data_IF_980866435725
#
_entry.id   IF_980866435725
#
_cell.length_a   1.000
_cell.length_b   1.000
_cell.length_c   1.000
_cell.angle_alpha   90.00
_cell.angle_beta   90.00
_cell.angle_gamma   90.00
#
_symmetry.space_group_name_H-M   'P 1'
#
loop_
_entity.id
_entity.type
_entity.pdbx_description
1 polymer ?
#
# COMPACT_ATOMS: atom_id res chain seq x y z
N UNK A 1 -5.62 8.02 14.84
CA UNK A 1 -4.46 7.02 15.21
C UNK A 1 -3.95 7.92 16.66
N UNK A 2 -4.47 8.37 18.06
CA UNK A 2 -4.20 8.65 19.01
C UNK A 2 -3.42 8.36 20.22
N UNK A 3 -4.32 6.95 20.36
CA UNK A 3 -3.31 6.12 20.70
C UNK A 3 -1.60 5.39 20.94
N UNK A 4 -1.93 5.63 19.72
CA UNK A 4 -0.61 4.77 18.75
C UNK A 4 0.45 5.67 19.00
N UNK A 5 0.39 7.52 18.45
CA UNK A 5 0.56 8.28 18.63
C UNK A 5 1.70 8.79 20.13
N UNK A 6 0.40 8.86 20.67
CA UNK A 6 0.71 8.83 22.47
C UNK A 6 1.66 7.76 22.92
N UNK A 7 2.02 6.51 22.68
CA UNK A 7 2.69 5.56 22.80
C UNK A 7 4.12 5.13 22.51
N UNK A 8 3.97 5.77 21.22
CA UNK A 8 5.37 6.20 20.48
C UNK A 8 6.05 7.52 20.34
N UNK A 9 5.24 8.54 20.97
CA UNK A 9 6.03 9.44 21.13
C UNK A 9 6.36 9.98 19.17
N UNK A 10 5.43 9.91 18.29
CA UNK A 10 4.76 10.44 17.21
C UNK A 10 3.83 11.59 16.68
N UNK A 11 4.87 12.73 16.56
CA UNK A 11 4.07 14.18 16.22
C UNK A 11 3.30 14.23 15.02
N UNK A 12 2.39 14.74 14.82
CA UNK A 12 1.84 15.00 13.85
C UNK A 12 1.10 14.60 12.51
N UNK A 13 1.32 12.91 13.06
CA UNK A 13 0.65 11.60 12.21
C UNK A 13 -0.81 11.55 11.70
N UNK A 14 -1.03 10.90 10.83
CA UNK A 14 -2.48 10.80 10.35
C UNK A 14 -2.77 9.34 10.06
N UNK A 15 -3.83 9.27 9.41
CA UNK A 15 -4.07 7.75 9.06
C UNK A 15 -3.48 7.84 7.55
N UNK A 16 -3.80 8.92 7.00
CA UNK A 16 -2.83 9.23 5.37
C UNK A 16 -1.43 8.97 5.00
N UNK A 17 -0.69 8.97 6.43
CA UNK A 17 0.67 8.85 6.59
C UNK A 17 0.87 7.15 6.12
N UNK A 18 -0.16 6.63 7.46
CA UNK A 18 0.15 5.30 6.86
C UNK A 18 -0.37 4.85 5.68
N UNK A 19 -1.47 5.25 4.91
CA UNK A 19 -1.53 4.80 3.66
C UNK A 19 -0.26 5.15 2.82
N UNK A 20 -0.30 6.07 2.80
CA UNK A 20 1.49 6.26 1.69
C UNK A 20 2.66 5.83 2.17
N UNK A 21 2.93 5.20 3.80
CA UNK A 21 3.29 4.18 3.58
C UNK A 21 3.39 2.76 3.61
N UNK A 22 2.30 1.91 3.10
CA UNK A 22 1.58 1.23 2.46
C UNK A 22 1.81 1.55 0.56
N UNK A 23 1.83 2.37 0.60
CA UNK A 23 1.45 2.62 -0.99
C UNK A 23 2.99 2.81 -1.50
N UNK A 24 3.96 3.06 -0.56
CA UNK A 24 5.85 3.30 -0.86
C UNK A 24 6.47 2.09 -0.74
N UNK A 25 5.77 1.07 0.42
CA UNK A 25 6.59 -0.18 0.38
C UNK A 25 5.91 -1.37 -0.61
N UNK A 26 4.79 -1.05 -1.02
CA UNK A 26 4.05 -1.65 -2.13
C UNK A 26 5.04 -1.75 -3.21
N UNK A 27 5.29 -0.12 -3.59
CA UNK A 27 5.87 0.19 -5.03
C UNK A 27 7.84 0.12 -4.74
N UNK A 28 8.20 -0.11 -3.65
CA UNK A 28 9.47 -0.15 -3.56
C UNK A 28 9.84 -1.71 -4.38
N UNK A 29 11.43 -2.16 -4.01
CA UNK A 29 11.74 -2.81 -5.28
C UNK A 29 11.70 -4.35 -4.64
N UNK A 30 11.51 -4.63 -3.38
CA UNK A 30 11.50 -5.71 -2.31
C UNK A 30 10.21 -6.45 -2.85
N UNK A 31 9.23 -5.32 -3.14
CA UNK A 31 7.64 -5.72 -3.21
C UNK A 31 7.25 -5.95 -4.75
N UNK A 32 8.11 -5.13 -5.47
CA UNK A 32 7.73 -4.69 -6.86
C UNK A 32 6.47 -4.43 -7.42
N UNK A 33 5.57 -3.98 -6.22
CA UNK A 33 4.53 -3.47 -7.07
C UNK A 33 3.86 -2.21 -8.22
N UNK A 34 3.54 -2.80 -9.48
CA UNK A 34 3.30 -2.10 -10.28
C UNK A 34 2.26 -0.63 -10.06
N UNK A 35 2.78 0.60 -10.60
CA UNK A 35 2.30 2.00 -9.76
C UNK A 35 0.44 2.05 -10.04
N UNK A 36 -0.12 0.95 -11.60
CA UNK A 36 -1.63 1.30 -11.97
C UNK A 36 -2.15 0.35 -11.27
N UNK A 37 -1.55 -1.10 -10.43
CA UNK A 37 -2.04 -1.36 -9.32
C UNK A 37 -2.10 -0.77 -8.26
N UNK A 38 -1.10 -0.54 -7.83
CA UNK A 38 -1.39 0.51 -6.18
C UNK A 38 -2.37 1.56 -6.26
N UNK A 39 -2.73 2.52 -7.60
CA UNK A 39 -3.82 2.94 -7.53
C UNK A 39 -4.74 2.80 -7.44
N UNK A 40 -4.72 1.67 -7.86
CA UNK A 40 -6.65 0.89 -7.51
C UNK A 40 -6.85 0.26 -6.24
N UNK A 41 -5.91 -0.84 -5.81
CA UNK A 41 -5.52 -0.46 -4.66
C UNK A 41 -5.72 0.54 -3.68
N UNK A 42 -5.54 1.25 -3.64
CA UNK A 42 -5.82 2.74 -3.05
C UNK A 42 -7.20 3.11 -3.65
N UNK A 43 -7.85 2.77 -4.22
CA UNK A 43 -8.84 3.52 -5.34
C UNK A 43 -8.67 4.93 -5.67
N UNK A 44 -8.09 5.13 -6.41
CA UNK A 44 -7.64 6.41 -7.28
C UNK A 44 -8.34 6.30 -8.77
N UNK A 45 -8.59 7.30 -8.81
CA UNK A 45 -9.48 7.54 -10.39
C UNK A 45 -7.99 7.20 -11.20
N UNK A 46 -8.46 6.28 -12.18
CA UNK A 46 -7.35 6.15 -13.18
C UNK A 46 -6.72 7.36 -13.88
N UNK A 47 -5.40 7.49 -14.28
CA UNK A 47 -4.56 7.92 -14.70
C UNK A 47 -5.18 7.82 -16.25
N UNK A 48 -5.33 8.51 -17.35
CA UNK A 48 -5.64 8.54 -18.54
C UNK A 48 -6.88 9.55 -19.31
N UNK A 49 -7.21 8.67 -20.38
CA UNK A 49 -8.10 9.95 -21.13
C UNK A 49 -9.50 9.27 -20.98
N UNK A 50 -10.63 9.63 -20.87
CA UNK A 50 -11.60 8.79 -20.47
C UNK A 50 -12.23 8.28 -21.85
N UNK A 51 -11.85 7.91 -22.82
CA UNK A 51 -11.61 7.08 -23.57
C UNK A 51 -10.39 5.29 -23.28
N UNK A 52 -9.60 5.70 -22.66
CA UNK A 52 -8.68 4.89 -22.27
C UNK A 52 -9.80 4.20 -21.13
N UNK A 53 -10.41 4.85 -20.14
CA UNK A 53 -10.87 4.23 -19.41
C UNK A 53 -12.00 3.25 -19.58
N UNK A 54 -12.43 3.68 -20.77
CA UNK A 54 -13.61 2.54 -21.48
C UNK A 54 -13.47 1.18 -21.80
N UNK A 55 -11.85 1.20 -22.22
CA UNK A 55 -11.31 -0.26 -22.34
C UNK A 55 -10.63 -0.75 -21.14
N UNK A 56 -10.00 -0.21 -20.23
CA UNK A 56 -9.87 -0.72 -18.75
C UNK A 56 -10.89 -0.86 -18.16
N UNK A 57 -11.70 -1.93 -18.10
CA UNK A 57 -12.48 -2.42 -17.35
C UNK A 57 -12.60 -3.64 -16.29
N UNK A 58 -10.23 -3.84 -16.76
CA UNK A 58 -10.14 -4.91 -15.96
C UNK A 58 -10.18 -4.99 -14.40
N UNK A 59 -10.55 -5.79 -13.62
CA UNK A 59 -10.47 -5.22 -12.09
C UNK A 59 -9.52 -5.12 -11.22
N UNK A 60 -8.28 -6.26 -12.07
CA UNK A 60 -7.23 -6.57 -11.84
C UNK A 60 -6.94 -7.48 -10.17
N UNK A 61 -7.89 -8.01 -9.74
CA UNK A 61 -8.60 -8.60 -8.53
C UNK A 61 -7.43 -9.56 -8.22
N UNK A 62 -6.61 -10.34 -9.31
CA UNK A 62 -5.10 -11.28 -9.53
C UNK A 62 -4.38 -10.43 -8.42
N UNK A 63 -3.87 -9.29 -9.40
CA UNK A 63 -2.51 -8.37 -9.17
C UNK A 63 -2.65 -7.84 -7.99
N UNK A 64 -3.98 -7.37 -7.70
CA UNK A 64 -4.20 -6.61 -6.46
C UNK A 64 -3.64 -7.64 -5.06
N UNK A 65 -4.54 -8.68 -5.41
CA UNK A 65 -4.33 -9.70 -4.43
C UNK A 65 -2.42 -9.81 -4.53
N UNK A 66 -1.91 -10.15 -5.65
CA UNK A 66 -0.68 -10.33 -5.51
C UNK A 66 0.12 -9.40 -4.80
N UNK A 67 -0.14 -8.23 -5.08
CA UNK A 67 0.48 -7.06 -4.43
C UNK A 67 0.37 -6.93 -3.15
N UNK A 68 -0.47 -7.52 -2.42
CA UNK A 68 -0.99 -7.20 -1.11
C UNK A 68 -0.17 -8.52 -0.02
N UNK A 69 -0.43 -9.83 -0.90
CA UNK A 69 0.57 -10.39 -0.34
C UNK A 69 1.63 -10.20 -0.12
N UNK A 70 2.55 -10.30 -1.36
CA UNK A 70 4.27 -9.34 -1.13
C UNK A 70 4.24 -8.10 -0.12
N UNK A 71 3.15 -7.65 0.06
CA UNK A 71 3.51 -6.60 0.85
C UNK A 71 3.06 -6.96 2.24
N UNK A 72 2.28 -7.77 2.77
CA UNK A 72 1.65 -8.52 4.00
C UNK A 72 3.12 -9.60 4.29
N UNK A 73 4.09 -10.07 3.30
CA UNK A 73 5.29 -11.00 3.94
C UNK A 73 6.32 -9.69 4.18
N UNK A 74 6.24 -8.41 3.89
CA UNK A 74 7.04 -7.35 3.91
C UNK A 74 6.97 -7.52 5.62
N UNK A 75 5.85 -6.51 5.84
CA UNK A 75 5.34 -6.76 7.36
C UNK A 75 5.32 -7.31 8.05
N UNK A 76 5.12 -8.82 8.16
CA UNK A 76 5.88 -9.85 8.41
C UNK A 76 7.15 -10.21 9.18
N UNK A 77 8.15 -9.50 7.99
CA UNK A 77 9.57 -10.16 8.09
C UNK A 77 9.77 -8.53 9.13
N UNK A 78 8.96 -7.77 9.05
CA UNK A 78 9.30 -6.97 10.17
C UNK A 78 8.67 -6.69 11.39
N UNK A 79 7.56 -7.51 11.41
CA UNK A 79 6.85 -7.38 12.71
C UNK A 79 7.18 -8.49 13.57
N UNK A 80 7.90 -10.02 13.32
CA UNK A 80 8.10 -10.92 13.41
C UNK A 80 10.09 -10.57 14.48
N UNK A 81 10.87 -9.72 13.66
CA UNK A 81 12.00 -9.35 13.86
C UNK A 81 12.52 -8.36 15.27
N UNK A 82 10.92 -8.13 15.44
CA UNK A 82 11.19 -7.36 16.66
C UNK A 82 10.84 -7.92 18.08
N UNK A 83 10.99 -9.35 18.41
CA UNK A 83 10.34 -10.29 19.18
C UNK A 83 11.13 -11.05 20.23
N UNK A 84 12.67 -10.39 19.80
CA UNK A 84 13.90 -10.43 20.66
C UNK A 84 14.75 -9.25 20.72
N UNK A 85 14.83 -8.55 21.66
CA UNK A 85 15.63 -7.53 22.16
C UNK A 85 14.52 -6.88 23.62
#
# INVERSE_FOLDING_TARGET
>A
MRRIREKHNIDNETAQDLRHTGANTMASERSGGRGEVIARILNHTPLGSPVTQIYNRYDYAAEKRAALELWAETLLKISTAKRGA
#
